data_IF_022888249085
#
_entry.id   IF_022888249085
#
_cell.length_a   1.000
_cell.length_b   1.000
_cell.length_c   1.000
_cell.angle_alpha   90.00
_cell.angle_beta   90.00
_cell.angle_gamma   90.00
#
_symmetry.space_group_name_H-M   'P 1'
#
loop_
_entity.id
_entity.type
_entity.pdbx_description
1 polymer ?
#
# COMPACT_ATOMS: atom_id res chain seq x y z
N UNK A 1 15.85 16.42 -10.43
CA UNK A 1 15.66 16.23 -10.28
C UNK A 1 14.79 16.06 -9.99
N UNK A 2 14.55 15.78 -9.75
CA UNK A 2 13.67 15.62 -9.64
C UNK A 2 13.41 15.32 -9.58
N UNK A 3 12.60 14.69 -10.12
CA UNK A 3 12.06 14.06 -9.79
C UNK A 3 11.04 13.56 -9.20
N UNK A 4 11.07 13.67 -9.23
CA UNK A 4 10.06 13.39 -8.32
C UNK A 4 8.95 12.93 -8.95
N UNK A 5 8.64 12.74 -9.51
CA UNK A 5 8.13 12.11 -10.27
C UNK A 5 7.34 11.39 -9.76
N UNK A 6 6.77 11.51 -9.00
CA UNK A 6 5.85 10.62 -7.75
C UNK A 6 5.46 9.46 -8.37
N UNK A 7 5.70 8.56 -7.59
CA UNK A 7 5.07 7.66 -8.41
C UNK A 7 4.36 7.03 -7.46
N UNK A 8 3.44 7.97 -6.75
CA UNK A 8 2.13 7.67 -5.99
C UNK A 8 1.06 7.22 -6.80
N UNK A 9 0.71 6.34 -6.33
CA UNK A 9 -0.64 5.64 -7.07
C UNK A 9 -2.08 6.15 -5.87
N UNK A 10 -3.06 6.22 -6.70
CA UNK A 10 -4.21 6.19 -5.99
C UNK A 10 -4.69 4.97 -5.48
N UNK A 11 -5.52 4.71 -4.38
CA UNK A 11 -6.44 3.57 -3.64
C UNK A 11 -6.89 2.49 -4.99
N UNK A 12 -7.22 3.18 -6.03
CA UNK A 12 -7.79 2.38 -7.30
C UNK A 12 -6.60 1.29 -8.03
N UNK A 13 -5.81 2.07 -8.71
CA UNK A 13 -4.32 1.30 -9.30
C UNK A 13 -3.74 0.79 -8.21
N UNK A 14 -3.54 0.99 -7.01
CA UNK A 14 -2.54 0.67 -6.43
C UNK A 14 -3.62 -0.56 -6.17
N UNK A 15 -4.35 -0.48 -5.40
CA UNK A 15 -5.21 -2.22 -5.34
C UNK A 15 -4.95 -3.07 -6.89
N UNK A 16 -5.17 -2.86 -7.53
CA UNK A 16 -5.08 -3.14 -9.20
C UNK A 16 -3.62 -3.95 -9.02
N UNK A 17 -2.69 -2.86 -8.80
CA UNK A 17 -1.53 -3.47 -8.89
C UNK A 17 -1.53 -4.29 -7.79
N UNK A 18 -1.59 -4.54 -6.96
CA UNK A 18 -1.54 -5.41 -5.81
C UNK A 18 -2.54 -6.49 -5.61
N UNK A 19 -3.22 -6.44 -6.76
CA UNK A 19 -4.58 -7.51 -6.79
C UNK A 19 -4.77 -7.85 -5.96
N UNK A 20 -5.63 -6.85 -5.34
CA UNK A 20 -6.52 -6.83 -3.69
C UNK A 20 -7.64 -6.16 -4.01
N UNK A 21 -8.59 -6.31 -3.29
CA UNK A 21 -9.56 -5.76 -3.20
C UNK A 21 -9.70 -3.96 -2.95
N UNK A 22 -9.93 -3.17 -3.52
CA UNK A 22 -9.71 -1.82 -3.24
C UNK A 22 -10.00 -1.49 -2.13
N UNK A 23 -11.34 -1.75 -1.07
CA UNK A 23 -11.57 -1.61 -0.12
C UNK A 23 -11.05 -2.05 1.02
N UNK A 24 -10.42 -3.42 0.88
CA UNK A 24 -8.89 -4.06 1.59
C UNK A 24 -8.44 -2.53 1.82
N UNK A 25 -7.74 -2.50 0.66
CA UNK A 25 -6.40 -1.77 0.66
C UNK A 25 -6.59 -0.08 1.59
N UNK A 26 -8.06 0.26 1.47
CA UNK A 26 -8.04 1.52 1.99
C UNK A 26 -8.72 1.09 3.36
N UNK A 27 -8.95 0.42 3.28
CA UNK A 27 -8.95 -0.41 5.29
C UNK A 27 -7.86 -0.41 5.85
N UNK A 28 -6.72 -1.01 5.35
CA UNK A 28 -5.48 -1.26 5.74
C UNK A 28 -4.85 -0.03 5.90
N UNK A 29 -4.99 1.15 4.73
CA UNK A 29 -4.51 2.12 5.33
C UNK A 29 -5.22 2.73 6.12
N UNK A 30 -6.03 3.23 6.39
CA UNK A 30 -6.66 3.82 7.39
C UNK A 30 -6.68 3.09 8.39
N UNK A 31 -5.96 2.10 8.99
CA UNK A 31 -5.75 1.34 10.13
C UNK A 31 -4.56 1.95 10.57
N UNK A 32 -4.27 1.99 9.17
CA UNK A 32 -2.42 2.78 9.89
C UNK A 32 -1.49 1.42 9.15
N UNK A 33 -1.81 0.43 8.72
CA UNK A 33 -1.44 -0.95 8.96
C UNK A 33 -0.16 -0.86 6.88
N UNK A 34 -0.86 0.09 6.57
CA UNK A 34 -0.05 0.91 5.47
C UNK A 34 0.13 1.71 5.05
N UNK A 35 1.37 1.92 4.90
CA UNK A 35 1.90 3.83 4.74
C UNK A 35 1.22 4.37 3.51
N UNK A 36 0.67 5.71 3.82
CA UNK A 36 -0.06 6.15 2.93
C UNK A 36 -0.15 7.82 3.03
N UNK A 37 -0.46 8.61 1.96
CA UNK A 37 -0.56 10.08 1.88
C UNK A 37 -1.96 10.33 2.02
N UNK A 38 -2.39 11.08 2.62
CA UNK A 38 -3.85 11.04 2.60
C UNK A 38 -3.83 12.84 1.49
N UNK A 39 -3.99 12.79 0.73
CA UNK A 39 -3.96 13.99 -0.32
C UNK A 39 -6.18 14.71 -0.10
N UNK A 40 -6.25 15.46 0.91
CA UNK A 40 -7.76 15.48 0.71
C UNK A 40 -8.55 14.18 0.94
N UNK A 41 -9.27 13.95 0.04
CA UNK A 41 -10.10 12.68 0.67
C UNK A 41 -9.24 11.28 -0.76
N UNK A 42 -8.06 11.30 -1.17
CA UNK A 42 -7.89 11.03 -1.74
C UNK A 42 -6.06 10.10 -1.56
N UNK A 43 -6.25 9.12 -1.21
CA UNK A 43 -5.57 8.09 -0.36
C UNK A 43 -4.31 8.03 -1.31
N UNK A 44 -3.05 8.04 -1.45
CA UNK A 44 -1.71 7.87 -2.64
C UNK A 44 -1.21 6.72 -1.68
N UNK A 45 -0.24 6.26 -2.04
CA UNK A 45 0.46 4.79 -1.94
C UNK A 45 1.55 5.10 -2.84
N UNK A 46 2.93 4.57 -2.16
CA UNK A 46 4.34 4.47 -2.66
C UNK A 46 4.20 2.82 -3.05
N UNK A 47 4.31 3.00 -4.24
CA UNK A 47 4.31 1.15 -4.91
C UNK A 47 5.53 0.46 -3.95
N UNK A 48 6.78 0.89 -4.27
CA UNK A 48 7.89 0.15 -3.65
C UNK A 48 7.67 -0.30 -2.25
N UNK A 49 7.25 0.85 -1.38
CA UNK A 49 7.32 1.08 -0.06
C UNK A 49 6.27 0.18 0.67
N UNK A 50 4.97 0.11 -0.54
CA UNK A 50 3.71 -0.54 0.29
C UNK A 50 3.72 -2.26 -0.38
N UNK A 51 4.86 -2.54 -1.39
CA UNK A 51 4.86 -3.62 -1.35
C UNK A 51 6.11 -4.66 -0.42
N UNK A 52 6.92 -3.61 -0.12
CA UNK A 52 7.84 -4.06 1.23
C UNK A 52 7.50 -3.91 1.96
N UNK A 53 5.93 -3.42 2.72
CA UNK A 53 5.35 -3.43 3.88
C UNK A 53 4.75 -5.04 4.07
N UNK A 54 4.04 -4.98 2.72
CA UNK A 54 3.29 -6.36 2.35
C UNK A 54 3.99 -7.90 2.37
N UNK A 55 5.16 -7.73 2.07
CA UNK A 55 6.51 -8.71 2.16
C UNK A 55 6.48 -9.00 2.95
N UNK A 56 7.00 -7.96 3.87
CA UNK A 56 7.16 -8.31 5.26
C UNK A 56 6.32 -9.09 6.25
N UNK A 57 4.99 -8.60 5.48
CA UNK A 57 3.87 -8.96 6.70
C UNK A 57 3.92 -10.29 5.91
N UNK A 58 3.99 -11.11 4.94
CA UNK A 58 4.18 -12.32 4.51
C UNK A 58 5.23 -13.08 4.88
N UNK A 59 6.40 -12.46 5.03
CA UNK A 59 7.05 -13.17 6.22
C UNK A 59 6.88 -13.44 7.27
N UNK A 60 6.24 -12.79 8.13
CA UNK A 60 6.08 -12.62 9.58
C UNK A 60 5.26 -13.86 9.35
N UNK A 61 4.60 -14.12 8.45
CA UNK A 61 2.90 -14.69 8.41
C UNK A 61 3.64 -16.41 8.34
N UNK A 62 4.37 -16.54 7.87
CA UNK A 62 4.54 -17.59 7.45
C UNK A 62 5.59 -18.31 8.45
N UNK A 63 6.32 -17.42 9.03
CA UNK A 63 7.45 -17.68 9.77
C UNK A 63 6.56 -18.50 11.06
N UNK A 64 5.12 -17.87 11.72
CA UNK A 64 4.48 -17.96 12.64
C UNK A 64 3.10 -19.18 12.08
N UNK A 65 3.13 -19.41 11.07
CA UNK A 65 2.20 -20.62 10.42
C UNK A 65 3.00 -21.90 10.87
N UNK A 66 2.34 -22.60 11.84
CA UNK A 66 2.50 -24.48 12.11
C UNK A 66 2.15 -24.78 10.89
#
# INVERSE_FOLDING_TARGET
MITTQSKLLPAGPMARRLRVPVRWLRAEAEAGRIPHVQAERVLLFDPETVEAVLLERARKSEGGTP
#
